data_IF_371640921469
#
_entry.id   IF_371640921469
#
_cell.length_a   1.000
_cell.length_b   1.000
_cell.length_c   1.000
_cell.angle_alpha   90.00
_cell.angle_beta   90.00
_cell.angle_gamma   90.00
#
_symmetry.space_group_name_H-M   'P 1'
#
loop_
_entity.id
_entity.type
_entity.pdbx_description
1 polymer ?
#
# COMPACT_ATOMS: atom_id res chain seq x y z
N UNK A 1 -17.09 -10.33 13.22
CA UNK A 1 -17.34 -9.63 13.25
C UNK A 1 -17.24 -8.87 12.65
N UNK A 2 -18.88 -7.83 12.36
CA UNK A 2 -18.46 -7.01 11.14
C UNK A 2 -17.43 -5.47 12.32
N UNK A 3 -16.45 -5.14 11.04
CA UNK A 3 -15.86 -4.36 11.08
C UNK A 3 -16.49 -2.83 11.33
N UNK A 4 -16.11 -1.73 11.84
CA UNK A 4 -16.21 -0.64 12.09
C UNK A 4 -15.71 0.61 11.77
N UNK A 5 -15.67 1.39 11.13
CA UNK A 5 -14.79 2.74 11.12
C UNK A 5 -14.54 3.61 12.39
N UNK A 6 -15.58 3.57 13.15
CA UNK A 6 -15.30 3.82 14.37
C UNK A 6 -14.62 3.43 15.66
N UNK A 7 -14.50 2.24 15.37
CA UNK A 7 -13.86 1.37 16.02
C UNK A 7 -12.03 1.33 15.54
N UNK A 8 -10.78 2.16 15.95
CA UNK A 8 -9.82 2.56 15.60
C UNK A 8 -8.74 0.87 16.27
N UNK A 9 -8.43 0.04 15.03
CA UNK A 9 -8.02 -1.06 15.55
C UNK A 9 -6.70 -1.32 16.09
N UNK A 10 -6.21 -1.84 16.65
CA UNK A 10 -4.64 -1.84 17.28
C UNK A 10 -4.32 -2.61 16.77
N UNK A 11 -2.52 -1.88 16.39
CA UNK A 11 -2.00 -1.91 15.25
C UNK A 11 -1.03 -3.86 15.34
N UNK A 12 -0.60 -3.87 14.49
CA UNK A 12 -0.18 -5.05 14.98
C UNK A 12 1.34 -4.61 14.81
N UNK A 13 2.53 -5.80 15.23
CA UNK A 13 3.56 -5.14 16.04
C UNK A 13 4.29 -4.97 14.57
N UNK A 14 4.43 -5.10 13.51
CA UNK A 14 5.48 -5.03 12.80
C UNK A 14 4.56 -3.49 12.67
N UNK A 15 3.27 -3.33 12.01
CA UNK A 15 2.85 -2.02 12.38
C UNK A 15 3.25 -0.89 12.94
N UNK A 16 3.05 -1.20 14.08
CA UNK A 16 3.99 -0.21 15.79
C UNK A 16 5.21 -0.07 15.22
N UNK A 17 6.64 -1.56 15.34
CA UNK A 17 7.46 -1.34 14.35
C UNK A 17 7.79 0.22 13.77
N UNK A 18 7.08 -0.03 12.71
CA UNK A 18 6.94 1.24 11.26
C UNK A 18 6.60 2.51 11.27
N UNK A 19 5.57 2.35 12.46
CA UNK A 19 5.32 3.43 12.75
C UNK A 19 5.93 4.69 13.70
N UNK A 20 6.68 3.63 15.08
CA UNK A 20 7.88 4.03 16.00
C UNK A 20 8.69 4.76 15.34
N UNK A 21 9.84 4.35 14.05
CA UNK A 21 11.30 4.17 13.83
C UNK A 21 10.39 5.13 12.18
N UNK A 22 9.38 5.42 11.45
CA UNK A 22 9.59 6.17 10.55
C UNK A 22 9.56 4.96 9.11
N UNK A 23 9.59 3.73 8.99
CA UNK A 23 10.93 3.16 8.50
C UNK A 23 10.01 1.69 8.34
N UNK A 24 10.98 1.28 6.64
CA UNK A 24 9.87 0.01 6.47
C UNK A 24 11.66 -0.83 7.30
N UNK A 25 10.91 -1.81 8.14
CA UNK A 25 12.02 -2.69 8.73
C UNK A 25 12.21 -4.32 8.26
N UNK A 26 12.72 -4.91 8.39
CA UNK A 26 13.42 -6.69 8.27
C UNK A 26 13.21 -7.12 9.78
N UNK A 27 12.78 -8.16 9.75
CA UNK A 27 12.60 -8.62 11.78
C UNK A 27 13.46 -10.17 11.76
N UNK A 28 13.74 -10.32 10.87
CA UNK A 28 14.67 -11.96 10.57
C UNK A 28 15.48 -11.89 12.05
N UNK A 29 15.45 -13.21 12.63
CA UNK A 29 15.88 -13.95 13.65
C UNK A 29 14.63 -12.79 15.31
N UNK A 30 14.36 -12.16 14.69
CA UNK A 30 12.76 -12.18 16.22
C UNK A 30 11.31 -12.24 15.79
N UNK A 31 11.25 -13.01 14.78
CA UNK A 31 9.95 -13.44 14.10
C UNK A 31 10.27 -14.78 13.83
N UNK A 32 9.46 -15.52 13.94
CA UNK A 32 8.68 -17.09 12.88
C UNK A 32 7.56 -16.77 12.12
N UNK A 33 7.68 -16.82 10.98
CA UNK A 33 6.95 -17.04 9.94
C UNK A 33 6.54 -18.24 9.58
N UNK A 34 4.85 -18.42 9.96
CA UNK A 34 4.08 -19.85 9.43
C UNK A 34 3.13 -19.93 8.86
N UNK A 35 2.59 -20.75 7.48
CA UNK A 35 1.51 -20.63 7.15
C UNK A 35 0.21 -20.45 7.82
N UNK A 36 -0.51 -19.58 7.57
CA UNK A 36 -1.95 -19.93 7.93
C UNK A 36 -3.29 -20.87 7.40
N UNK A 37 -3.46 -21.88 8.66
CA UNK A 37 -4.03 -22.94 8.55
C UNK A 37 -5.19 -22.35 7.54
N UNK A 38 -5.77 -23.43 6.39
CA UNK A 38 -7.11 -23.06 5.75
C UNK A 38 -7.13 -21.74 5.21
N UNK A 39 -6.06 -21.19 5.26
CA UNK A 39 -6.05 -19.93 3.88
C UNK A 39 -6.94 -19.75 3.04
N UNK A 40 -8.35 -19.00 2.52
CA UNK A 40 -8.62 -18.88 1.99
C UNK A 40 -8.72 -17.40 1.09
N UNK A 41 -7.95 -17.90 -0.07
CA UNK A 41 -7.80 -16.73 -1.14
C UNK A 41 -9.07 -16.05 -1.57
N UNK A 42 -10.16 -16.59 -1.84
CA UNK A 42 -11.55 -15.98 -2.28
C UNK A 42 -12.45 -15.20 -1.08
N UNK A 43 -11.80 -15.15 0.04
CA UNK A 43 -12.13 -14.60 1.21
C UNK A 43 -11.67 -13.01 1.11
N UNK A 44 -10.45 -13.11 0.10
CA UNK A 44 -9.68 -11.48 0.47
C UNK A 44 -9.87 -10.26 -1.16
N UNK A 45 -9.33 -9.13 -1.40
CA UNK A 45 -9.33 -9.03 -2.95
C UNK A 45 -8.86 -9.50 -3.79
N UNK A 46 -8.00 -10.27 -3.41
CA UNK A 46 -7.59 -11.64 -4.82
C UNK A 46 -8.73 -12.56 -4.99
N UNK A 47 -9.80 -12.19 -4.54
CA UNK A 47 -10.79 -13.21 -5.24
C UNK A 47 -11.20 -13.38 -6.61
N UNK A 48 -10.85 -12.22 -7.20
CA UNK A 48 -10.79 -12.09 -8.49
C UNK A 48 -10.03 -12.11 -9.48
N UNK A 49 -9.09 -12.83 -8.77
CA UNK A 49 -7.50 -13.26 -9.28
C UNK A 49 -7.80 -14.30 -10.00
N UNK A 50 -7.46 -14.46 -11.48
CA UNK A 50 -7.28 -15.31 -12.04
C UNK A 50 -6.01 -16.17 -12.44
N UNK A 51 -5.95 -17.58 -12.49
CA UNK A 51 -5.37 -18.22 -12.80
C UNK A 51 -4.05 -19.21 -11.76
N UNK A 52 -4.35 -20.35 -12.00
CA UNK A 52 -3.69 -21.30 -10.55
C UNK A 52 -2.47 -20.56 -10.41
N UNK A 53 -1.25 -20.64 -11.80
CA UNK A 53 -0.23 -20.26 -11.08
C UNK A 53 -0.34 -18.97 -10.02
N UNK A 54 -0.59 -17.63 -10.79
CA UNK A 54 -0.82 -16.28 -10.13
C UNK A 54 -1.44 -16.72 -8.78
N UNK A 55 -2.66 -17.43 -8.58
CA UNK A 55 -3.26 -17.57 -7.37
C UNK A 55 -2.07 -18.41 -6.21
N UNK A 56 -1.70 -19.70 -6.56
CA UNK A 56 -0.53 -19.67 -5.65
C UNK A 56 0.39 -19.02 -5.43
N UNK A 57 1.14 -18.71 -6.41
CA UNK A 57 2.50 -17.26 -6.15
C UNK A 57 1.90 -16.72 -4.87
N UNK A 58 0.18 -15.60 -5.01
CA UNK A 58 -0.29 -15.08 -4.02
C UNK A 58 -0.55 -15.97 -2.65
N UNK A 59 -1.51 -16.39 -3.16
CA UNK A 59 -1.47 -17.53 -1.75
C UNK A 59 -0.21 -17.97 -1.21
N UNK A 60 1.12 -18.27 -1.75
CA UNK A 60 2.36 -18.49 -0.98
C UNK A 60 3.39 -16.98 -0.18
N UNK A 61 2.35 -16.26 -0.61
CA UNK A 61 2.98 -14.43 -0.21
C UNK A 61 1.83 -14.38 0.84
N UNK A 62 0.53 -14.77 0.89
CA UNK A 62 -0.17 -13.50 1.53
C UNK A 62 -0.49 -14.78 2.97
N UNK A 63 -0.61 -15.91 2.62
CA UNK A 63 -1.14 -16.92 3.85
C UNK A 63 -0.32 -17.14 4.83
N UNK A 64 0.52 -15.70 5.47
CA UNK A 64 1.62 -15.91 6.33
C UNK A 64 0.74 -15.42 7.77
N UNK A 65 1.50 -16.07 8.84
CA UNK A 65 1.18 -15.16 10.33
C UNK A 65 2.65 -14.57 10.66
N UNK A 66 2.98 -13.77 11.23
CA UNK A 66 4.02 -13.27 11.97
C UNK A 66 3.91 -13.68 13.97
N UNK A 67 4.34 -14.75 14.52
CA UNK A 67 5.05 -14.96 15.39
C UNK A 67 6.09 -14.16 16.03
N UNK A 68 5.79 -12.68 16.89
CA UNK A 68 7.26 -11.98 17.59
C UNK A 68 7.77 -12.97 18.63
N UNK A 69 9.13 -12.64 18.67
CA UNK A 69 9.26 -13.10 20.37
C UNK A 69 8.81 -11.85 20.90
N UNK A 70 8.92 -12.57 22.29
CA UNK A 70 8.43 -12.07 23.31
C UNK A 70 8.69 -10.44 24.14
N UNK A 71 10.15 -10.73 23.97
CA UNK A 71 11.02 -9.14 24.20
C UNK A 71 11.24 -8.74 23.21
N UNK A 72 11.13 -8.85 21.65
CA UNK A 72 10.93 -8.04 20.38
C UNK A 72 9.94 -6.98 20.78
N UNK A 73 8.61 -8.34 21.03
CA UNK A 73 7.47 -7.86 20.94
C UNK A 73 7.01 -6.42 22.01
N UNK A 74 7.70 -6.51 23.14
CA UNK A 74 7.66 -5.52 24.25
C UNK A 74 7.99 -4.36 23.91
N UNK A 75 9.91 -4.58 23.57
CA UNK A 75 10.79 -3.33 22.92
C UNK A 75 9.53 -2.60 21.95
N UNK A 76 9.03 -3.29 20.83
CA UNK A 76 7.86 -2.49 19.69
C UNK A 76 7.12 -1.87 19.95
N UNK A 77 6.46 -2.29 21.05
CA UNK A 77 5.20 -1.88 22.11
C UNK A 77 5.49 -0.28 22.36
N UNK A 78 6.63 -0.95 23.48
CA UNK A 78 7.35 0.34 24.53
C UNK A 78 7.46 1.75 23.32
N UNK A 79 8.55 1.27 22.19
CA UNK A 79 8.79 1.71 21.48
C UNK A 79 7.42 2.87 20.67
N UNK A 80 6.64 2.08 20.44
CA UNK A 80 5.02 2.72 19.61
C UNK A 80 4.59 3.60 20.88
N UNK A 81 4.60 3.17 22.44
CA UNK A 81 3.58 3.90 23.06
C UNK A 81 4.25 5.46 23.57
N UNK A 82 5.60 5.20 23.41
CA UNK A 82 6.58 6.69 23.23
C UNK A 82 6.26 7.78 22.00
N UNK A 83 5.95 7.28 21.12
CA UNK A 83 5.67 7.69 19.97
C UNK A 83 4.57 7.89 19.26
N UNK A 84 3.77 7.03 20.35
CA UNK A 84 1.57 7.82 19.96
C UNK A 84 1.62 8.92 21.09
N UNK A 85 2.63 8.52 22.43
CA UNK A 85 2.64 10.08 23.36
C UNK A 85 3.00 11.50 22.87
N UNK A 86 3.89 11.30 22.28
CA UNK A 86 4.66 12.08 21.00
C UNK A 86 3.46 13.28 20.25
N UNK A 87 2.93 12.23 19.59
CA UNK A 87 1.80 12.86 18.50
C UNK A 87 0.62 12.00 18.48
N UNK A 88 -0.32 13.20 19.02
CA UNK A 88 -1.73 12.85 18.74
C UNK A 88 -2.05 12.67 17.89
N UNK A 89 -3.11 11.70 17.64
CA UNK A 89 -3.56 11.64 16.49
C UNK A 89 -4.69 13.00 16.16
N UNK A 90 -5.09 12.98 15.09
CA UNK A 90 -5.89 14.09 14.71
C UNK A 90 -7.44 13.71 14.50
N UNK A 91 -8.66 14.62 15.32
CA UNK A 91 -9.55 13.75 15.04
C UNK A 91 -10.23 13.75 13.77
N UNK A 92 -10.79 12.68 13.34
CA UNK A 92 -11.63 12.01 11.96
C UNK A 92 -13.23 13.36 12.44
N UNK A 93 -13.59 14.05 11.44
CA UNK A 93 -14.91 14.58 11.82
C UNK A 93 -15.99 13.53 11.98
N UNK A 94 -17.09 14.01 13.15
CA UNK A 94 -18.06 12.90 12.66
C UNK A 94 -19.06 12.68 11.92
N UNK A 95 -19.00 13.87 10.87
CA UNK A 95 -19.84 13.50 9.52
C UNK A 95 -19.19 12.69 8.37
N UNK A 96 -17.78 12.84 8.40
CA UNK A 96 -17.47 11.57 8.00
C UNK A 96 -17.05 10.17 8.02
N UNK A 97 -16.74 10.12 9.98
CA UNK A 97 -16.99 9.05 10.37
C UNK A 97 -18.71 8.34 9.96
N UNK A 98 -19.83 8.90 10.24
CA UNK A 98 -20.50 8.31 9.69
C UNK A 98 -21.02 8.17 8.13
N UNK A 99 -20.40 8.52 7.40
CA UNK A 99 -19.85 8.60 6.05
C UNK A 99 -19.76 6.84 5.96
N UNK A 100 -18.49 6.73 6.83
CA UNK A 100 -17.29 5.43 6.59
C UNK A 100 -18.66 4.55 7.23
N UNK A 101 -18.91 4.64 8.10
CA UNK A 101 -19.37 3.46 9.20
C UNK A 101 -21.24 2.92 8.26
N UNK A 102 -21.71 4.07 7.75
CA UNK A 102 -23.16 3.54 6.93
C UNK A 102 -23.01 3.90 5.50
N UNK A 103 -21.55 4.09 5.00
CA UNK A 103 -21.67 4.29 3.07
C UNK A 103 -20.88 3.39 2.66
N UNK A 104 -19.67 2.63 3.72
CA UNK A 104 -18.89 1.74 2.84
C UNK A 104 -18.75 0.81 3.71
N UNK A 105 -18.45 -0.16 2.72
CA UNK A 105 -18.38 -2.13 2.93
C UNK A 105 -16.58 -2.12 3.49
N UNK A 106 -16.61 -2.59 4.65
CA UNK A 106 -14.69 -2.53 4.80
C UNK A 106 -14.55 -4.71 4.56
N UNK A 107 -15.62 -5.19 4.85
CA UNK A 107 -15.84 -6.48 4.98
C UNK A 107 -15.36 -7.37 3.94
N UNK A 108 -15.10 -6.59 2.60
CA UNK A 108 -14.46 -6.67 1.15
C UNK A 108 -12.93 -6.95 0.89
N UNK A 109 -12.18 -6.62 1.51
CA UNK A 109 -10.86 -6.51 1.38
C UNK A 109 -10.08 -7.58 1.42
N UNK A 110 -10.23 -7.78 3.28
CA UNK A 110 -9.20 -9.00 3.81
C UNK A 110 -10.35 -9.70 4.51
N UNK A 111 -9.88 -10.91 4.21
CA UNK A 111 -11.43 -11.99 4.76
C UNK A 111 -11.52 -11.81 6.52
N UNK A 112 -10.38 -11.65 6.91
CA UNK A 112 -9.77 -11.65 8.55
C UNK A 112 -9.82 -10.07 8.88
N UNK A 113 -10.51 -9.00 8.56
CA UNK A 113 -10.71 -7.85 8.82
C UNK A 113 -9.52 -6.77 8.93
N UNK A 114 -8.26 -7.05 8.14
CA UNK A 114 -7.59 -6.48 8.09
C UNK A 114 -7.03 -4.77 7.01
N UNK A 115 -8.67 -4.82 6.78
CA UNK A 115 -8.69 -3.36 5.64
C UNK A 115 -8.75 -1.94 6.72
N UNK A 116 -9.63 -2.03 7.14
CA UNK A 116 -9.41 -0.71 8.26
C UNK A 116 -7.90 -0.79 9.30
N UNK A 117 -7.51 -1.71 9.45
CA UNK A 117 -6.13 -1.83 10.28
C UNK A 117 -5.13 -1.74 9.16
N UNK A 118 -5.38 -1.91 7.81
CA UNK A 118 -4.04 -0.56 6.96
C UNK A 118 -4.45 0.41 6.54
N UNK A 119 -5.75 1.25 6.56
CA UNK A 119 -5.82 2.56 6.90
C UNK A 119 -5.47 3.08 8.07
N UNK A 120 -5.89 3.06 9.06
CA UNK A 120 -5.63 3.43 10.27
C UNK A 120 -3.93 3.14 10.57
N UNK A 121 -3.37 2.08 9.92
CA UNK A 121 -1.42 2.28 10.23
C UNK A 121 -1.37 2.90 9.08
N UNK A 122 -1.59 3.84 7.50
CA UNK A 122 -1.12 4.36 6.91
C UNK A 122 -1.49 5.82 7.60
N UNK A 123 -3.33 5.73 8.33
CA UNK A 123 -3.27 7.11 8.53
C UNK A 123 -2.24 7.68 9.73
N UNK A 124 -1.88 6.89 10.58
CA UNK A 124 -1.11 6.70 11.85
C UNK A 124 0.25 7.29 11.56
N UNK A 125 1.27 6.68 10.78
CA UNK A 125 2.31 7.02 10.04
C UNK A 125 2.47 8.02 9.44
N UNK A 126 1.28 8.45 8.27
CA UNK A 126 1.34 9.80 8.30
C UNK A 126 0.82 10.47 8.70
N UNK A 127 0.75 10.76 10.01
CA UNK A 127 0.64 11.98 10.97
C UNK A 127 1.88 12.23 11.24
N UNK A 128 2.87 11.13 11.94
CA UNK A 128 4.18 11.02 12.07
C UNK A 128 5.32 11.72 11.18
N UNK A 129 4.94 11.13 10.32
CA UNK A 129 6.42 10.82 9.16
C UNK A 129 6.16 11.69 8.01
N UNK A 130 4.50 12.27 7.93
CA UNK A 130 4.48 12.85 6.70
C UNK A 130 3.45 14.24 7.19
N UNK A 131 3.98 15.33 8.11
CA UNK A 131 3.31 16.18 8.72
C UNK A 131 3.16 17.18 7.64
N UNK A 132 3.45 17.39 6.39
CA UNK A 132 2.91 18.57 5.71
C UNK A 132 1.72 18.01 5.13
N UNK A 133 1.24 17.12 4.92
CA UNK A 133 0.60 16.49 4.28
C UNK A 133 -0.68 15.54 5.30
N UNK A 134 -1.81 16.25 4.75
CA UNK A 134 -2.82 15.95 5.20
C UNK A 134 -3.17 13.97 5.31
N UNK A 135 -3.32 13.49 6.58
CA UNK A 135 -3.31 12.21 6.91
C UNK A 135 -4.91 11.48 6.95
N UNK A 136 -6.04 12.39 6.70
CA UNK A 136 -6.93 12.12 6.06
C UNK A 136 -6.91 11.16 5.20
N UNK A 137 -6.38 11.44 3.89
CA UNK A 137 -5.90 10.99 2.29
C UNK A 137 -5.46 9.47 2.82
N UNK A 138 -4.97 9.26 3.48
CA UNK A 138 -4.52 8.02 4.26
C UNK A 138 -5.10 6.88 4.82
N UNK A 139 -6.60 7.65 5.31
CA UNK A 139 -7.29 7.08 5.78
C UNK A 139 -8.48 6.22 4.81
N UNK A 140 -8.41 7.52 3.93
CA UNK A 140 -9.73 7.21 2.95
C UNK A 140 -9.00 6.71 1.42
N UNK A 141 -8.14 6.50 1.06
CA UNK A 141 -6.99 6.31 0.37
C UNK A 141 -7.21 5.11 -0.55
N UNK A 142 -7.97 3.97 -0.35
CA UNK A 142 -8.76 2.64 -0.50
C UNK A 142 -9.94 2.48 -1.01
N UNK A 143 -11.17 3.97 -0.37
CA UNK A 143 -12.73 3.56 -0.40
C UNK A 143 -12.89 3.82 -1.90
N UNK A 144 -12.53 4.22 -2.49
CA UNK A 144 -12.94 4.45 -4.51
C UNK A 144 -12.16 2.93 -4.49
N UNK A 145 -11.57 2.28 -4.62
CA UNK A 145 -10.75 1.50 -5.03
C UNK A 145 -9.47 0.78 -4.51
N UNK A 146 -9.20 -0.55 -4.68
CA UNK A 146 -8.34 -0.90 -4.53
C UNK A 146 -7.27 -1.59 -5.87
N UNK A 147 -6.10 -2.33 -5.64
CA UNK A 147 -5.03 -2.52 -6.55
C UNK A 147 -5.84 -3.72 -7.45
N UNK A 148 -7.07 -4.20 -7.04
CA UNK A 148 -7.86 -4.81 -7.61
C UNK A 148 -9.50 -4.31 -7.58
N UNK A 149 -10.36 -5.11 -8.11
CA UNK A 149 -11.59 -4.67 -8.29
C UNK A 149 -12.59 -4.63 -6.99
N UNK A 150 -12.10 -4.24 -6.54
CA UNK A 150 -12.89 -4.37 -5.22
C UNK A 150 -12.88 -2.43 -4.66
N UNK A 151 -14.10 -2.35 -4.07
CA UNK A 151 -14.71 -0.82 -3.70
C UNK A 151 -15.33 -1.17 -2.20
N UNK A 152 -14.95 -0.16 -1.50
CA UNK A 152 -15.86 0.26 -0.08
C UNK A 152 -17.39 0.70 -0.34
N UNK A 153 -17.05 1.43 -1.61
CA UNK A 153 -18.29 1.96 -1.95
C UNK A 153 -18.52 2.39 -3.37
N UNK A 154 -19.43 2.75 -3.88
CA UNK A 154 -20.30 2.73 -5.31
C UNK A 154 -20.17 4.31 -5.43
N UNK A 155 -19.61 4.30 -7.19
CA UNK A 155 -19.51 6.24 -7.53
C UNK A 155 -20.53 6.98 -7.53
N UNK A 156 -21.96 6.44 -7.47
CA UNK A 156 -23.36 7.45 -6.66
C UNK A 156 -23.02 8.17 -5.33
N UNK A 157 -21.85 7.48 -5.04
CA UNK A 157 -22.05 8.28 -3.31
C UNK A 157 -20.74 9.05 -3.38
N UNK A 158 -19.81 9.07 -3.98
CA UNK A 158 -19.44 10.40 -4.79
C UNK A 158 -19.33 11.84 -4.40
N UNK A 159 -20.41 11.80 -4.64
CA UNK A 159 -21.06 13.51 -4.36
C UNK A 159 -21.22 13.74 -2.75
N UNK A 160 -21.66 12.70 -2.20
CA UNK A 160 -21.76 12.63 -0.77
C UNK A 160 -20.71 12.49 0.12
N UNK A 161 -19.46 11.98 -0.86
CA UNK A 161 -18.05 12.22 -0.10
C UNK A 161 -17.26 12.89 -0.15
N UNK A 162 -16.97 13.66 -1.26
CA UNK A 162 -16.44 14.75 -1.42
C UNK A 162 -16.49 15.74 -0.87
N UNK A 163 -17.53 16.26 0.02
CA UNK A 163 -17.56 17.62 0.59
C UNK A 163 -17.01 17.68 2.33
N UNK A 164 -16.95 16.12 2.39
CA UNK A 164 -16.18 15.91 3.74
C UNK A 164 -14.92 16.11 3.69
N UNK A 165 -14.65 16.46 2.78
CA UNK A 165 -13.08 16.49 2.49
C UNK A 165 -12.90 18.05 2.31
N UNK A 166 -11.52 18.86 2.06
CA UNK A 166 -10.36 19.91 1.78
C UNK A 166 -10.73 19.58 0.00
N UNK A 167 -10.47 20.63 -0.83
CA UNK A 167 -10.20 20.10 -2.49
C UNK A 167 -8.89 19.47 -3.01
N UNK A 168 -7.59 19.70 -1.64
CA UNK A 168 -6.44 18.94 -1.62
C UNK A 168 -6.75 17.80 -1.51
N UNK A 169 -7.13 17.34 -0.28
CA UNK A 169 -7.23 15.58 -0.03
C UNK A 169 -8.16 15.03 -0.98
N UNK A 170 -9.61 15.33 -1.71
CA UNK A 170 -9.83 15.46 -2.53
C UNK A 170 -9.04 14.65 -3.99
N UNK A 171 -8.15 15.84 -4.11
CA UNK A 171 -7.37 15.79 -5.52
C UNK A 171 -6.61 14.14 -5.21
N UNK A 172 -5.92 13.70 -3.74
CA UNK A 172 -4.83 12.82 -3.54
C UNK A 172 -5.91 11.44 -3.05
N UNK A 173 -7.18 11.39 -2.76
CA UNK A 173 -8.03 10.24 -2.40
C UNK A 173 -8.46 10.18 -3.80
N UNK A 174 -9.22 10.63 -4.81
CA UNK A 174 -9.53 10.02 -5.82
C UNK A 174 -7.85 9.20 -6.72
N UNK A 175 -7.36 10.07 -7.00
CA UNK A 175 -6.30 9.85 -7.14
C UNK A 175 -5.66 8.47 -6.87
N UNK A 176 -5.65 8.23 -6.02
CA UNK A 176 -4.63 7.23 -5.43
C UNK A 176 -4.95 5.45 -5.40
N UNK A 177 -6.06 5.37 -5.98
CA UNK A 177 -6.11 3.89 -6.91
C UNK A 177 -5.61 3.79 -8.45
N UNK A 178 -5.42 5.13 -8.61
CA UNK A 178 -5.00 5.40 -10.23
C UNK A 178 -3.64 5.22 -9.98
N UNK A 179 -2.92 6.14 -9.25
CA UNK A 179 -2.01 6.07 -8.92
C UNK A 179 -1.10 4.48 -9.13
N UNK A 180 -1.53 4.02 -7.99
CA UNK A 180 -1.32 2.43 -7.57
C UNK A 180 -1.06 2.25 -8.56
N UNK A 181 -2.21 1.98 -9.25
CA UNK A 181 -2.07 0.81 -11.03
C UNK A 181 -1.24 1.52 -12.08
N UNK A 182 -0.80 2.41 -12.57
CA UNK A 182 -0.47 3.26 -12.92
C UNK A 182 1.35 2.95 -12.62
N UNK A 183 1.84 3.12 -11.00
CA UNK A 183 3.21 2.25 -10.74
C UNK A 183 3.13 0.99 -10.94
N UNK A 184 2.26 0.01 -10.60
CA UNK A 184 2.09 -1.42 -11.20
C UNK A 184 1.95 -1.75 -12.50
N UNK A 185 1.23 -0.57 -13.50
CA UNK A 185 1.30 -1.06 -14.96
C UNK A 185 3.09 -0.82 -15.70
N UNK A 186 3.90 0.27 -14.75
CA UNK A 186 5.15 -0.03 -15.58
C UNK A 186 5.46 1.21 -16.05
N UNK A 187 4.92 1.59 -17.12
CA UNK A 187 5.40 2.85 -18.21
C UNK A 187 5.57 4.60 -17.17
N UNK A 188 5.14 4.81 -16.39
CA UNK A 188 4.74 5.43 -15.19
C UNK A 188 6.81 5.35 -15.20
N UNK A 189 6.74 4.56 -14.22
CA UNK A 189 8.15 4.54 -13.12
C UNK A 189 9.16 4.64 -14.25
N UNK A 190 9.16 4.11 -15.69
CA UNK A 190 10.23 4.20 -16.11
C UNK A 190 10.45 5.75 -16.82
N UNK A 191 8.88 6.60 -16.94
CA UNK A 191 8.96 7.56 -18.16
C UNK A 191 9.53 8.87 -16.89
N UNK A 192 9.17 8.49 -15.18
CA UNK A 192 9.41 9.28 -14.22
C UNK A 192 10.80 8.99 -14.31
N UNK A 193 11.51 8.25 -13.96
CA UNK A 193 13.22 7.59 -14.01
C UNK A 193 13.75 8.15 -15.07
N UNK A 194 13.40 8.41 -16.28
CA UNK A 194 14.05 8.60 -17.13
C UNK A 194 14.89 10.08 -17.42
N UNK A 195 13.75 10.98 -17.09
CA UNK A 195 13.29 12.31 -16.51
C UNK A 195 13.55 12.70 -15.36
N UNK A 196 14.01 11.84 -14.40
CA UNK A 196 14.17 11.92 -12.58
C UNK A 196 15.51 13.59 -12.88
N UNK A 197 15.94 13.85 -13.88
CA UNK A 197 16.83 15.24 -13.96
C UNK A 197 16.38 16.40 -13.98
N UNK A 198 15.28 16.21 -14.43
CA UNK A 198 13.95 17.32 -14.54
C UNK A 198 12.76 17.32 -13.94
N UNK A 199 13.08 17.09 -12.86
CA UNK A 199 11.59 16.22 -11.94
C UNK A 199 10.79 17.35 -11.71
N UNK A 200 11.00 18.88 -11.29
CA UNK A 200 10.59 20.23 -11.28
C UNK A 200 9.73 20.33 -12.43
N UNK A 201 9.99 19.94 -13.37
CA UNK A 201 9.68 20.58 -15.10
C UNK A 201 8.45 19.44 -15.08
N UNK A 202 7.76 18.37 -14.70
CA UNK A 202 6.44 18.28 -14.47
C UNK A 202 5.23 19.52 -14.34
N UNK A 203 4.45 19.93 -15.38
CA UNK A 203 3.70 21.18 -15.40
C UNK A 203 2.04 20.13 -14.34
N UNK A 204 1.93 19.09 -15.31
CA UNK A 204 1.02 18.27 -14.89
C UNK A 204 0.74 16.97 -15.11
N UNK A 205 -0.24 16.15 -14.86
CA UNK A 205 -0.23 14.76 -15.29
C UNK A 205 -2.20 14.38 -15.25
N UNK A 206 -2.89 14.13 -17.02
CA UNK A 206 -3.87 13.57 -16.96
C UNK A 206 -3.96 11.66 -17.05
N UNK A 207 -4.80 11.82 -16.30
CA UNK A 207 -5.34 9.94 -16.27
C UNK A 207 -6.68 9.98 -15.90
N UNK A 208 -6.82 8.13 -15.77
CA UNK A 208 -8.44 8.05 -15.32
C UNK A 208 -8.62 7.35 -13.89
N UNK A 209 -10.13 7.78 -13.52
CA UNK A 209 -10.30 7.10 -11.71
C UNK A 209 -10.30 5.59 -12.14
N UNK A 210 -10.21 5.32 -10.98
CA UNK A 210 -10.33 3.23 -11.11
C UNK A 210 -12.02 3.12 -10.94
N UNK A 211 -12.67 3.84 -10.21
CA UNK A 211 -14.12 3.19 -9.90
C UNK A 211 -14.97 3.71 -11.10
N UNK A 212 -14.77 4.61 -12.27
CA UNK A 212 -15.54 5.16 -12.89
C UNK A 212 -14.71 5.91 -14.20
N UNK A 213 -13.95 5.57 -14.16
CA UNK A 213 -13.41 5.59 -15.57
C UNK A 213 -13.31 7.39 -15.96
N UNK A 214 -13.67 8.47 -14.52
CA UNK A 214 -13.59 9.82 -14.46
C UNK A 214 -12.16 10.27 -14.85
N UNK A 215 -12.10 11.69 -15.79
CA UNK A 215 -10.79 12.25 -16.15
C UNK A 215 -10.66 12.91 -14.45
N UNK A 216 -9.05 12.79 -14.44
CA UNK A 216 -8.61 13.15 -13.48
C UNK A 216 -7.17 13.88 -14.15
N UNK A 217 -6.83 15.42 -13.68
CA UNK A 217 -6.07 16.41 -13.88
C UNK A 217 -5.12 16.54 -12.85
N UNK A 218 -3.66 16.20 -12.04
CA UNK A 218 -3.43 16.79 -10.52
C UNK A 218 -1.76 17.66 -11.37
N UNK A 219 -1.41 18.92 -10.55
CA UNK A 219 -0.03 19.20 -10.85
C UNK A 219 0.76 18.39 -10.40
N UNK A 220 2.16 18.43 -11.39
CA UNK A 220 3.60 17.98 -11.19
C UNK A 220 3.70 17.49 -9.10
N UNK A 221 3.29 18.71 -8.64
CA UNK A 221 3.09 18.76 -7.31
C UNK A 221 2.67 17.93 -6.56
N UNK A 222 1.47 18.15 -6.93
CA UNK A 222 0.41 16.70 -6.39
C UNK A 222 0.55 15.42 -7.22
N UNK A 223 1.88 15.55 -8.38
CA UNK A 223 2.08 13.94 -8.45
C UNK A 223 3.02 13.71 -7.49
N UNK A 224 4.24 14.46 -6.81
CA UNK A 224 4.74 13.96 -6.28
C UNK A 224 4.00 13.61 -4.71
N UNK A 225 3.59 14.27 -4.32
CA UNK A 225 2.71 14.15 -3.48
C UNK A 225 2.04 12.57 -3.17
N UNK A 226 0.89 12.76 -4.08
CA UNK A 226 0.88 10.92 -4.20
C UNK A 226 1.58 9.93 -4.52
N UNK A 227 2.88 10.50 -5.24
CA UNK A 227 3.82 8.92 -4.68
C UNK A 227 4.33 8.97 -2.92
N UNK A 228 4.54 9.81 -3.10
CA UNK A 228 5.09 10.07 -1.14
C UNK A 228 4.01 8.64 -0.41
N UNK A 229 2.58 9.52 -0.67
CA UNK A 229 1.24 8.18 -0.28
C UNK A 229 1.68 6.60 -0.43
N UNK A 230 2.14 6.26 -1.55
CA UNK A 230 1.93 5.49 -2.02
C UNK A 230 3.60 4.54 -1.70
N UNK A 231 4.28 5.08 -1.49
CA UNK A 231 5.59 4.66 -1.32
C UNK A 231 5.23 4.62 1.02
N UNK A 232 4.27 5.50 1.65
CA UNK A 232 3.76 4.71 2.77
C UNK A 232 2.90 3.62 2.93
N UNK A 233 2.48 3.66 1.86
CA UNK A 233 1.23 2.83 1.85
C UNK A 233 1.76 1.17 1.35
N UNK A 234 2.94 1.17 0.88
CA UNK A 234 3.72 0.19 0.02
C UNK A 234 4.44 -0.31 1.73
N UNK A 235 4.58 0.12 2.51
CA UNK A 235 5.56 -0.23 4.10
C UNK A 235 4.94 -1.30 4.34
N UNK A 236 3.11 -1.37 4.59
CA UNK A 236 2.44 -1.96 5.18
C UNK A 236 2.40 -3.88 4.53
N UNK A 237 2.73 -4.02 3.38
CA UNK A 237 2.31 -5.19 2.14
C UNK A 237 3.96 -5.64 2.37
N UNK A 238 5.35 -4.95 3.18
CA UNK A 238 6.69 -5.60 3.13
C UNK A 238 6.23 -7.16 3.80
N UNK A 239 7.48 -7.97 3.46
CA UNK A 239 7.58 -9.09 3.96
C UNK A 239 8.02 -8.37 5.13
N UNK A 240 8.01 -9.15 6.74
CA UNK A 240 7.95 -9.19 8.19
C UNK A 240 9.59 -9.27 7.84
N UNK A 241 10.04 -10.39 7.48
CA UNK A 241 11.48 -11.19 7.54
C UNK A 241 11.79 -11.75 6.09
N UNK A 242 13.34 -12.13 6.32
CA UNK A 242 13.60 -12.73 5.11
C UNK A 242 13.86 -11.94 3.42
N UNK A 243 13.91 -10.98 3.90
CA UNK A 243 13.85 -9.87 2.66
C UNK A 243 14.61 -9.94 1.49
N UNK A 244 15.86 -10.84 1.95
CA UNK A 244 17.13 -11.35 0.73
C UNK A 244 16.31 -12.71 -0.11
N UNK A 245 15.59 -12.99 0.43
CA UNK A 245 14.75 -14.15 0.20
C UNK A 245 13.27 -13.73 -0.98
N UNK A 246 12.84 -12.54 -0.24
CA UNK A 246 11.22 -12.38 -0.49
C UNK A 246 11.48 -10.68 -1.81
N UNK A 247 13.21 -10.81 -2.06
CA UNK A 247 12.84 -9.98 -3.12
C UNK A 247 12.38 -9.82 -4.27
N UNK A 248 11.58 -10.69 -4.91
CA UNK A 248 10.43 -11.29 -6.00
C UNK A 248 9.56 -10.63 -5.55
N UNK A 249 9.12 -10.32 -4.49
CA UNK A 249 7.33 -9.98 -3.87
C UNK A 249 7.33 -8.26 -5.01
N UNK A 250 5.73 -8.79 -5.25
CA UNK A 250 5.89 -7.51 -6.35
C UNK A 250 5.33 -5.88 -5.43
N UNK A 251 4.95 -5.73 -4.27
CA UNK A 251 5.14 -4.89 -3.24
C UNK A 251 6.21 -4.76 -3.04
N UNK A 252 7.26 -5.41 -2.66
CA UNK A 252 8.50 -5.19 -1.69
C UNK A 252 9.42 -4.62 -3.39
N UNK A 253 9.40 -5.40 -4.37
CA UNK A 253 9.72 -4.76 -5.93
C UNK A 253 9.14 -2.86 -6.26
N UNK A 254 7.86 -3.17 -5.78
CA UNK A 254 7.45 -1.50 -6.07
C UNK A 254 7.82 -0.44 -5.19
N UNK A 255 8.14 -0.69 -4.02
CA UNK A 255 8.77 0.08 -2.43
C UNK A 255 10.04 0.40 -3.13
N UNK A 256 10.62 -0.56 -3.46
CA UNK A 256 12.03 -0.66 -3.66
C UNK A 256 12.68 0.43 -4.74
N UNK A 257 11.55 -0.03 -5.95
CA UNK A 257 11.92 0.95 -7.13
C UNK A 257 11.08 2.88 -6.64
N UNK A 258 10.05 2.56 -6.17
CA UNK A 258 9.40 3.97 -5.75
C UNK A 258 10.65 4.81 -4.77
N UNK A 259 10.93 4.21 -3.91
CA UNK A 259 11.74 4.78 -2.88
C UNK A 259 12.81 5.28 -3.79
N UNK A 260 13.97 4.62 -4.99
CA UNK A 260 14.97 4.98 -5.19
C UNK A 260 14.32 5.94 -6.73
N UNK A 261 13.58 5.92 -6.64
CA UNK A 261 12.98 7.08 -7.62
C UNK A 261 12.89 8.05 -6.73
N UNK A 262 11.95 8.36 -5.87
CA UNK A 262 12.17 9.73 -4.93
C UNK A 262 12.95 9.98 -5.01
N UNK A 263 14.15 9.60 -4.02
CA UNK A 263 15.22 9.45 -3.87
C UNK A 263 16.20 10.57 -5.11
N UNK A 264 16.32 9.93 -6.12
CA UNK A 264 16.80 9.86 -7.72
C UNK A 264 16.18 11.82 -7.99
N UNK A 265 14.89 11.72 -7.59
CA UNK A 265 14.48 12.85 -8.35
C UNK A 265 14.18 13.95 -6.85
N UNK A 266 14.78 13.89 -6.06
CA UNK A 266 14.95 15.02 -4.92
C UNK A 266 13.21 15.12 -4.61
N UNK A 267 12.17 14.14 -4.54
CA UNK A 267 11.03 14.49 -4.11
C UNK A 267 10.24 12.91 -2.88
N UNK A 268 11.69 12.18 -2.17
CA UNK A 268 11.10 12.19 -1.13
C UNK A 268 10.67 13.14 0.45
N UNK A 269 9.56 13.04 0.34
CA UNK A 269 9.34 14.19 1.27
C UNK A 269 8.87 13.59 2.72
N UNK A 270 7.89 12.15 2.57
CA UNK A 270 7.74 11.73 3.41
C UNK A 270 8.92 11.34 4.41
N UNK A 271 9.15 10.46 5.48
CA UNK A 271 9.78 10.23 6.04
C UNK A 271 9.84 9.17 6.18
N UNK A 272 10.28 8.27 5.48
CA UNK A 272 10.52 6.64 5.31
C UNK A 272 11.99 5.94 4.92
N UNK A 273 12.41 5.72 6.62
CA UNK A 273 13.74 4.81 6.42
C UNK A 273 13.74 3.24 5.84
N UNK A 274 14.90 2.72 5.00
CA UNK A 274 15.00 1.89 4.32
C UNK A 274 16.63 1.76 4.42
N UNK A 275 16.60 0.28 5.01
CA UNK A 275 18.23 -0.16 4.72
C UNK A 275 17.99 -1.23 3.65
N UNK A 276 18.98 -1.45 2.78
CA UNK A 276 19.02 -2.45 1.61
C UNK A 276 19.30 -4.08 1.78
N UNK A 277 18.77 -4.68 2.00
CA UNK A 277 19.47 -6.69 2.61
C UNK A 277 20.87 -6.44 1.31
N UNK A 278 22.07 -6.43 2.14
CA UNK A 278 23.38 -6.68 1.15
C UNK A 278 23.48 -8.38 1.58
N UNK A 279 22.82 -8.80 2.65
CA UNK A 279 23.54 -10.28 2.65
C UNK A 279 23.07 -11.72 1.58
N UNK A 280 23.68 -12.87 2.36
CA UNK A 280 23.04 -14.17 1.11
C UNK A 280 21.81 -14.50 1.24
N UNK A 281 21.10 -15.05 0.49
CA UNK A 281 19.58 -15.64 0.20
C UNK A 281 19.70 -16.70 1.29
N UNK A 282 18.96 -16.85 2.82
CA UNK A 282 19.17 -17.40 3.75
C UNK A 282 17.46 -16.88 4.54
N UNK A 283 16.89 -18.08 4.48
CA UNK A 283 15.83 -18.19 5.27
C UNK A 283 16.14 -18.40 6.76
N UNK A 284 15.37 -17.84 7.61
CA UNK A 284 15.68 -17.70 8.86
C UNK A 284 14.31 -17.98 10.09
N UNK A 285 14.03 -18.55 10.42
CA UNK A 285 11.95 -18.58 11.11
C UNK A 285 11.10 -18.65 10.39
N UNK A 286 11.45 -19.37 8.95
CA UNK A 286 10.05 -19.25 8.41
C UNK A 286 10.23 -20.83 7.28
N UNK A 287 9.80 -21.53 7.79
CA UNK A 287 9.89 -23.00 7.51
C UNK A 287 9.10 -23.10 6.11
N UNK A 288 9.37 -23.12 4.82
CA UNK A 288 9.58 -23.28 3.27
C UNK A 288 8.96 -24.91 2.60
N UNK A 289 7.98 -25.52 2.31
CA UNK A 289 7.72 -26.15 1.49
C UNK A 289 8.76 -26.06 -0.21
N UNK A 290 8.98 -27.06 -0.21
CA UNK A 290 9.44 -27.31 -1.75
C UNK A 290 9.06 -26.22 -2.99
N UNK A 291 7.53 -26.77 -2.85
CA UNK A 291 7.26 -25.62 -4.20
C UNK A 291 6.88 -24.00 -3.54
N UNK A 292 6.73 -23.83 -2.09
CA UNK A 292 6.99 -22.23 -1.89
C UNK A 292 8.21 -21.55 -2.06
N UNK A 293 9.56 -22.67 -1.97
CA UNK A 293 10.58 -21.98 -2.35
C UNK A 293 11.07 -21.65 -3.05
N UNK A 294 10.42 -22.94 -4.58
CA UNK A 294 10.25 -22.33 -6.16
C UNK A 294 9.84 -20.91 -6.14
N UNK A 295 9.34 -20.36 -5.29
CA UNK A 295 8.39 -18.76 -5.78
C UNK A 295 9.43 -17.87 -5.46
N UNK A 296 10.28 -18.15 -4.61
CA UNK A 296 11.36 -17.37 -4.30
C UNK A 296 12.35 -17.31 -5.46
N UNK A 297 12.43 -18.24 -6.23
CA UNK A 297 13.46 -17.81 -7.02
C UNK A 297 12.68 -17.46 -8.59
N UNK A 298 11.66 -17.13 -8.60
CA UNK A 298 10.98 -16.19 -9.76
C UNK A 298 11.97 -15.23 -9.81
N UNK A 299 12.69 -14.91 -10.69
CA UNK A 299 13.18 -13.69 -10.93
C UNK A 299 12.47 -12.54 -10.86
N UNK A 300 12.50 -11.44 -11.05
CA UNK A 300 12.33 -10.08 -10.41
C UNK A 300 11.47 -9.60 -11.71
N UNK A 301 12.11 -9.57 -12.54
CA UNK A 301 11.48 -8.72 -14.14
C UNK A 301 10.33 -9.59 -14.63
N UNK A 302 10.23 -10.70 -14.07
CA UNK A 302 9.08 -11.86 -14.33
C UNK A 302 8.15 -11.51 -13.47
N UNK A 303 8.31 -11.42 -12.29
CA UNK A 303 7.23 -11.15 -10.51
C UNK A 303 6.73 -9.49 -11.24
N UNK A 304 7.81 -8.73 -12.29
CA UNK A 304 7.24 -7.44 -12.24
C UNK A 304 5.98 -7.49 -13.63
N UNK A 305 6.65 -8.29 -15.09
CA UNK A 305 5.80 -8.28 -15.74
C UNK A 305 4.24 -9.07 -15.49
N UNK A 306 4.35 -10.00 -14.35
CA UNK A 306 2.89 -10.99 -13.76
C UNK A 306 2.21 -10.03 -13.29
N UNK A 307 3.04 -8.75 -12.14
CA UNK A 307 1.75 -7.92 -11.35
C UNK A 307 1.23 -6.76 -12.78
N UNK A 308 2.13 -6.36 -13.49
CA UNK A 308 1.67 -5.42 -14.64
C UNK A 308 0.61 -5.92 -15.54
N UNK A 309 0.44 -7.09 -15.80
CA UNK A 309 -0.36 -7.94 -16.92
C UNK A 309 -2.11 -8.18 -15.72
N UNK A 310 -1.38 -8.43 -14.24
CA UNK A 310 -2.44 -8.50 -13.52
C UNK A 310 -3.04 -7.25 -13.61
N UNK A 311 -2.82 -5.69 -13.29
CA UNK A 311 -3.21 -4.83 -13.16
C UNK A 311 -4.33 -4.63 -14.76
N UNK A 312 -3.65 -4.66 -15.59
CA UNK A 312 -4.28 -3.83 -17.18
C UNK A 312 -5.57 -5.55 -17.17
N UNK A 313 -5.15 -6.43 -16.79
CA UNK A 313 -6.85 -7.10 -16.49
C UNK A 313 -7.86 -6.89 -15.47
N UNK A 314 -6.88 -6.35 -14.75
CA UNK A 314 -8.45 -5.75 -13.79
C UNK A 314 -8.62 -4.39 -13.84
N UNK A 315 -8.21 -2.99 -14.70
CA UNK A 315 -8.75 -2.82 -15.51
C UNK A 315 -9.48 -2.68 -16.51
N UNK A 316 -9.26 -3.73 -17.64
CA UNK A 316 -9.77 -3.69 -18.77
C UNK A 316 -10.92 -4.19 -18.65
N UNK A 317 -11.62 -5.13 -16.97
CA UNK A 317 -12.98 -5.99 -17.15
C UNK A 317 -13.70 -4.85 -15.98
N UNK A 318 -13.44 -3.56 -15.73
CA UNK A 318 -13.96 -2.66 -15.39
C UNK A 318 -14.07 -1.28 -15.99
N UNK A 319 -14.00 -1.65 -17.66
CA UNK A 319 -13.34 -0.05 -18.42
C UNK A 319 -12.48 0.97 -18.10
N UNK A 320 -11.69 0.93 -17.03
CA UNK A 320 -10.57 1.88 -16.41
C UNK A 320 -9.61 1.87 -17.74
N UNK A 321 -9.04 2.94 -18.03
CA UNK A 321 -7.70 3.21 -18.77
C UNK A 321 -6.42 3.51 -17.58
N UNK A 322 -6.01 2.74 -18.15
CA UNK A 322 -3.99 2.84 -17.77
C UNK A 322 -3.50 3.65 -18.38
N UNK A 323 -3.78 4.77 -19.82
CA UNK A 323 -3.79 5.66 -20.15
C UNK A 323 -3.34 7.38 -19.36
N UNK A 324 -1.73 7.37 -19.48
CA UNK A 324 -1.97 8.84 -18.69
C UNK A 324 -1.10 9.60 -19.68
N UNK A 325 -0.71 10.84 -19.43
CA UNK A 325 -0.16 12.17 -19.99
C UNK A 325 0.68 12.97 -19.00
N UNK A 326 1.62 13.37 -19.01
CA UNK A 326 2.72 13.83 -18.82
C UNK A 326 2.67 14.98 -19.40
N UNK A 327 2.11 16.12 -18.78
CA UNK A 327 3.18 17.76 -19.86
C UNK A 327 4.08 18.23 -19.11
N UNK A 328 5.26 18.38 -19.43
CA UNK A 328 6.25 18.72 -18.93
C UNK A 328 6.44 20.18 -19.77
N UNK A 329 6.80 21.21 -18.91
CA UNK A 329 7.30 22.44 -18.95
C UNK A 329 8.99 23.02 -19.76
#
# INVERSE_FOLDING_TARGET
MKQSAAERPEPTTQRKAAIAHGAALEHTGKVRVEPIPDFDLDRTIFKTLEGKAARFVITTRVAKEAHWDAAAAQAVQAEYAAARAAHTLPVVSPELMQFLVSECDFDVEHADGSFLDHLYFCFEYTVQHYPGQSPLVMLLHSILGTGTNTFAMTADKIPALRPLMTPTEWTQVEAFPSVLRLLYAGPLRRELRENAHRADAIASITFHRVIDNAPITMSGKDLWTALNYQLIHLVDFLPVANWSVHQNDTSFILFRDLYDLLEKAGKREANVGYTPVSVPRKLEGEPQGVRAWLTTLIPVSVSERMAAKSVARFSERIGHSLDYRITWA
#
